data_IF_992944573956
#
_entry.id   IF_992944573956
#
_cell.length_a   1.000
_cell.length_b   1.000
_cell.length_c   1.000
_cell.angle_alpha   90.00
_cell.angle_beta   90.00
_cell.angle_gamma   90.00
#
_symmetry.space_group_name_H-M   'P 1'
#
loop_
_entity.id
_entity.type
_entity.pdbx_description
1 polymer ?
#
# COMPACT_ATOMS: atom_id res chain seq x y z
N UNK A 1 67.46 -3.92 -2.56
CA UNK A 1 66.35 -2.39 -2.03
C UNK A 1 64.37 -3.23 -2.41
N UNK A 2 64.71 -3.63 -3.44
CA UNK A 2 63.38 -4.51 -4.57
C UNK A 2 62.57 -5.15 -3.38
N UNK A 3 62.97 -6.06 -2.27
CA UNK A 3 62.16 -6.83 -0.89
C UNK A 3 61.64 -5.81 -0.37
N UNK A 4 61.65 -4.53 0.42
CA UNK A 4 61.14 -3.79 0.97
C UNK A 4 59.86 -2.48 0.37
N UNK A 5 59.81 -2.33 -0.82
CA UNK A 5 58.69 -1.84 -1.42
C UNK A 5 57.65 -2.93 -1.82
N UNK A 6 57.69 -4.29 -1.73
CA UNK A 6 56.53 -5.18 -1.41
C UNK A 6 55.58 -5.47 -0.72
N UNK A 7 56.23 -5.04 0.61
CA UNK A 7 55.46 -4.94 2.21
C UNK A 7 55.08 -3.88 2.20
N UNK A 8 55.75 -2.46 1.92
CA UNK A 8 54.79 -1.15 1.50
C UNK A 8 53.33 -1.32 0.98
N UNK A 9 53.56 -2.23 0.07
CA UNK A 9 52.17 -2.28 -1.25
C UNK A 9 51.29 -3.25 -0.58
N UNK A 10 52.04 -4.29 0.32
CA UNK A 10 50.85 -5.13 0.73
C UNK A 10 49.98 -5.11 1.60
N UNK A 11 50.87 -3.24 2.88
CA UNK A 11 49.90 -2.85 3.49
C UNK A 11 49.21 -1.79 3.25
N UNK A 12 49.26 -1.11 1.79
CA UNK A 12 48.29 -0.33 1.19
C UNK A 12 46.60 -0.74 1.04
N UNK A 13 46.94 -1.94 0.71
CA UNK A 13 45.60 -2.55 0.22
C UNK A 13 44.60 -3.23 1.86
N UNK A 14 45.32 -2.87 3.64
CA UNK A 14 44.58 -3.25 4.61
C UNK A 14 43.53 -1.93 5.13
N UNK A 15 43.37 -0.61 4.54
CA UNK A 15 42.93 0.45 4.47
C UNK A 15 42.09 0.58 3.90
N UNK A 16 41.54 -0.31 3.12
CA UNK A 16 40.19 -0.05 2.53
C UNK A 16 39.26 0.37 3.54
N UNK A 17 38.55 1.86 3.92
CA UNK A 17 37.45 1.96 4.66
C UNK A 17 36.57 0.85 4.33
N UNK A 18 36.08 0.14 5.48
CA UNK A 18 34.79 -0.55 5.88
C UNK A 18 33.65 0.46 5.51
N UNK A 19 33.09 1.10 3.95
CA UNK A 19 31.89 1.49 4.21
C UNK A 19 30.63 0.80 5.13
N UNK A 20 30.77 1.30 6.60
CA UNK A 20 29.87 0.26 7.58
C UNK A 20 28.65 1.16 6.53
N UNK A 21 27.39 -0.08 6.26
CA UNK A 21 26.08 0.67 5.64
C UNK A 21 25.67 1.19 7.10
N UNK A 22 25.62 2.27 7.16
CA UNK A 22 24.69 2.79 8.44
C UNK A 22 23.09 2.38 7.81
N UNK A 23 23.09 1.34 9.16
CA UNK A 23 21.64 0.82 8.97
C UNK A 23 20.90 2.44 9.07
N UNK A 24 20.60 2.66 8.70
CA UNK A 24 19.28 3.83 9.21
C UNK A 24 18.28 2.91 10.31
N UNK A 25 18.83 3.66 11.73
CA UNK A 25 17.86 3.07 12.63
C UNK A 25 15.96 3.58 12.25
N UNK A 26 15.41 2.47 12.71
CA UNK A 26 14.24 2.93 11.90
C UNK A 26 13.58 4.14 13.29
N UNK A 27 13.01 4.72 12.24
CA UNK A 27 12.45 6.32 12.69
C UNK A 27 11.79 5.97 13.88
N UNK A 28 11.60 5.68 15.02
CA UNK A 28 10.38 5.94 16.17
C UNK A 28 10.21 7.18 16.72
N UNK A 29 8.52 6.81 17.04
CA UNK A 29 7.35 7.93 17.71
C UNK A 29 8.59 7.92 19.11
N UNK A 30 9.17 8.75 19.53
CA UNK A 30 9.25 9.37 20.91
C UNK A 30 8.50 9.45 21.85
N UNK A 31 7.46 10.75 21.30
CA UNK A 31 6.61 11.30 21.98
C UNK A 31 5.50 11.45 20.92
N UNK A 32 4.65 11.29 21.64
CA UNK A 32 3.14 11.97 21.49
C UNK A 32 2.27 12.50 22.32
N UNK A 33 1.94 13.26 22.14
CA UNK A 33 0.57 14.29 22.84
C UNK A 33 -0.57 14.90 22.34
N UNK A 34 -1.75 14.68 22.90
CA UNK A 34 -2.89 15.71 22.42
C UNK A 34 -2.94 17.06 22.85
N UNK A 35 -2.83 17.65 21.72
CA UNK A 35 -2.95 19.28 22.19
C UNK A 35 -4.45 19.48 22.61
N UNK A 36 -4.63 20.52 23.27
CA UNK A 36 -5.75 21.12 23.82
C UNK A 36 -6.59 22.10 22.55
N UNK A 37 -5.95 22.24 21.60
CA UNK A 37 -6.15 23.03 20.27
C UNK A 37 -6.43 22.10 18.90
N UNK A 38 -6.80 20.71 19.54
CA UNK A 38 -7.61 19.53 18.53
C UNK A 38 -6.41 19.20 17.57
N UNK A 39 -4.59 19.54 17.97
CA UNK A 39 -3.99 19.00 17.19
C UNK A 39 -3.63 17.96 17.73
N UNK A 40 -2.49 16.95 16.99
CA UNK A 40 -1.93 15.84 17.63
C UNK A 40 0.07 15.97 17.38
N UNK A 41 0.74 16.25 18.75
CA UNK A 41 1.95 16.39 18.69
C UNK A 41 3.35 15.26 18.76
N UNK A 42 3.92 15.30 17.51
CA UNK A 42 4.73 13.98 17.88
C UNK A 42 5.92 14.66 17.40
N UNK A 43 6.93 13.71 18.45
CA UNK A 43 8.11 14.03 18.16
C UNK A 43 8.92 12.74 17.65
N UNK A 44 9.95 12.69 16.89
CA UNK A 44 10.18 11.72 16.32
C UNK A 44 11.86 10.98 16.73
N UNK A 45 12.45 10.31 16.86
CA UNK A 45 13.86 9.40 17.43
C UNK A 45 14.90 10.70 16.67
N UNK A 46 14.48 11.14 15.49
CA UNK A 46 15.47 12.14 14.84
C UNK A 46 15.14 13.37 14.64
N UNK A 47 14.82 13.75 15.99
CA UNK A 47 14.63 15.33 16.37
C UNK A 47 13.15 16.02 15.69
N UNK A 48 12.56 15.38 14.67
CA UNK A 48 11.95 16.25 13.87
C UNK A 48 10.21 16.03 14.87
N UNK A 49 9.83 17.18 14.86
CA UNK A 49 8.26 17.51 14.96
C UNK A 49 7.32 17.30 14.03
N UNK A 50 5.96 16.89 14.33
CA UNK A 50 4.84 17.02 13.25
C UNK A 50 4.13 17.47 14.26
N UNK A 51 2.57 18.30 13.51
CA UNK A 51 1.82 18.83 14.21
C UNK A 51 0.55 18.32 13.44
N UNK A 52 -0.50 17.63 13.46
CA UNK A 52 -1.36 16.87 12.93
C UNK A 52 -2.62 17.30 12.78
N UNK A 53 -3.44 18.36 12.57
CA UNK A 53 -4.55 18.68 12.83
C UNK A 53 -6.04 16.93 13.31
N UNK A 54 -6.55 17.14 14.16
CA UNK A 54 -7.43 15.75 14.58
C UNK A 54 -8.25 15.64 13.13
N UNK A 55 -9.02 16.89 12.27
CA UNK A 55 -10.07 16.82 11.95
C UNK A 55 -9.59 16.37 10.11
N UNK A 56 -8.10 16.20 9.95
CA UNK A 56 -8.00 15.87 8.74
C UNK A 56 -7.16 14.34 8.74
N UNK A 57 -7.34 13.76 10.11
CA UNK A 57 -7.11 12.43 10.42
C UNK A 57 -8.02 11.30 10.18
N UNK A 58 -7.70 9.89 9.79
CA UNK A 58 -8.56 9.10 9.54
C UNK A 58 -9.21 8.79 11.00
N UNK A 59 -10.84 8.71 11.25
CA UNK A 59 -11.81 8.55 11.98
C UNK A 59 -12.01 7.33 12.05
N UNK A 60 -11.94 6.63 13.28
CA UNK A 60 -12.64 5.22 13.21
C UNK A 60 -13.49 5.09 14.38
N UNK A 61 -14.93 4.58 14.34
CA UNK A 61 -15.95 4.49 15.14
C UNK A 61 -15.63 3.06 15.33
N UNK A 62 -14.72 2.33 15.33
CA UNK A 62 -14.42 1.08 15.55
C UNK A 62 -14.94 0.51 17.01
N UNK A 63 -16.16 0.05 17.32
CA UNK A 63 -16.78 -1.39 17.63
C UNK A 63 -16.59 -2.53 17.80
N UNK A 64 -16.28 -3.57 18.45
CA UNK A 64 -16.12 -4.51 18.03
C UNK A 64 -17.22 -5.15 17.28
N UNK A 65 -17.53 -4.50 16.41
CA UNK A 65 -18.39 -5.72 15.72
C UNK A 65 -18.19 -6.67 14.83
N UNK A 66 -18.24 -7.83 15.59
CA UNK A 66 -17.46 -9.15 14.90
C UNK A 66 -18.21 -9.45 13.55
N UNK A 67 -18.74 -9.24 12.79
CA UNK A 67 -20.27 -9.39 12.14
C UNK A 67 -19.52 -8.38 10.77
N UNK A 68 -18.88 -7.69 10.33
CA UNK A 68 -18.56 -7.04 9.10
C UNK A 68 -17.86 -8.32 8.22
N UNK A 69 -18.83 -8.39 6.87
CA UNK A 69 -18.15 -9.23 5.84
C UNK A 69 -17.11 -8.53 5.27
N UNK A 70 -16.71 -7.54 5.72
CA UNK A 70 -15.98 -6.48 4.65
C UNK A 70 -14.54 -6.26 5.73
N UNK A 71 -13.57 -5.52 5.20
CA UNK A 71 -12.39 -5.39 5.18
C UNK A 71 -12.19 -4.14 5.80
N UNK A 72 -11.57 -4.30 6.85
CA UNK A 72 -11.38 -3.04 7.74
C UNK A 72 -10.19 -2.31 7.10
N UNK A 73 -9.97 -1.21 6.43
CA UNK A 73 -8.63 -0.61 6.05
C UNK A 73 -8.68 0.79 6.80
N UNK A 74 -6.94 1.12 7.15
CA UNK A 74 -6.91 2.11 7.78
C UNK A 74 -5.47 2.72 7.13
N UNK A 75 -5.67 4.16 6.50
CA UNK A 75 -4.05 4.12 5.55
C UNK A 75 -2.49 4.84 6.67
N UNK A 76 -2.54 3.75 6.92
CA UNK A 76 -1.36 3.15 7.99
C UNK A 76 0.02 3.25 7.20
N UNK A 77 1.41 3.87 7.27
CA UNK A 77 2.65 3.51 6.48
C UNK A 77 2.95 1.48 7.19
N UNK A 78 4.01 1.39 6.48
CA UNK A 78 4.45 0.11 6.04
C UNK A 78 5.57 -0.09 6.92
N UNK A 79 5.58 -0.85 8.34
CA UNK A 79 7.05 -0.72 9.11
C UNK A 79 8.55 -1.16 8.69
N UNK A 80 9.14 -0.67 8.83
CA UNK A 80 10.71 -0.54 8.69
C UNK A 80 11.08 -2.00 8.22
N UNK A 81 10.47 -3.09 9.64
CA UNK A 81 11.44 -4.02 9.24
C UNK A 81 10.57 -4.91 8.29
N UNK A 82 9.53 -4.56 8.04
CA UNK A 82 9.01 -5.30 6.40
C UNK A 82 9.67 -4.77 5.22
N UNK A 83 9.83 -3.35 5.26
CA UNK A 83 10.40 -2.79 3.64
C UNK A 83 11.87 -3.08 3.85
N UNK A 84 12.38 -3.66 5.13
CA UNK A 84 13.78 -4.30 5.00
C UNK A 84 13.80 -5.41 4.77
N UNK A 85 12.86 -6.78 5.38
CA UNK A 85 12.47 -7.60 4.51
C UNK A 85 12.25 -7.56 2.69
N UNK A 86 11.62 -6.29 2.27
CA UNK A 86 12.01 -7.07 1.49
C UNK A 86 13.21 -6.26 0.29
N UNK A 87 13.69 -5.29 0.75
CA UNK A 87 15.12 -4.92 0.46
C UNK A 87 16.06 -5.92 0.25
N UNK A 88 15.84 -6.70 1.32
CA UNK A 88 17.02 -7.96 1.36
C UNK A 88 16.49 -9.12 0.23
N UNK A 89 15.09 -9.33 -0.10
CA UNK A 89 14.65 -9.80 -0.62
C UNK A 89 15.34 -9.58 -2.43
N UNK A 90 15.45 -8.13 -2.54
CA UNK A 90 15.79 -7.88 -3.99
C UNK A 90 17.47 -7.80 -4.51
N UNK A 91 17.84 -7.69 -3.17
CA UNK A 91 19.44 -7.81 -3.18
C UNK A 91 20.30 -9.29 -3.27
N UNK A 92 19.61 -10.57 -2.73
CA UNK A 92 19.44 -11.75 -3.05
C UNK A 92 18.68 -11.87 -4.88
N UNK A 93 20.68 -11.82 -5.79
CA UNK A 93 20.94 -11.98 -7.26
C UNK A 93 20.70 -13.63 -7.29
N UNK A 94 21.29 -14.49 -6.03
CA UNK A 94 21.09 -15.84 -6.33
C UNK A 94 19.79 -16.80 -6.42
N UNK A 95 18.25 -15.91 -6.66
CA UNK A 95 17.41 -16.57 -6.78
C UNK A 95 17.05 -16.83 -8.32
N UNK A 96 17.73 -16.13 -9.12
CA UNK A 96 17.39 -16.86 -10.91
C UNK A 96 17.86 -18.09 -11.28
N UNK A 97 17.80 -19.10 -10.14
CA UNK A 97 17.69 -20.50 -10.96
C UNK A 97 17.36 -21.53 -9.36
N UNK A 98 16.79 -21.05 -8.42
CA UNK A 98 15.35 -21.70 -7.41
C UNK A 98 14.23 -21.69 -7.19
N UNK A 99 13.79 -22.32 -7.69
CA UNK A 99 11.84 -22.32 -7.95
C UNK A 99 11.40 -21.28 -8.93
N UNK A 100 12.07 -21.14 -9.80
CA UNK A 100 10.88 -20.81 -11.04
C UNK A 100 9.80 -22.12 -11.52
N UNK A 101 9.63 -22.66 -10.43
CA UNK A 101 8.68 -24.02 -10.64
C UNK A 101 7.70 -23.31 -10.67
N UNK A 102 7.03 -22.58 -11.90
CA UNK A 102 5.82 -22.99 -12.68
C UNK A 102 4.70 -22.06 -11.79
N UNK A 103 4.74 -20.96 -10.81
CA UNK A 103 3.68 -20.06 -10.53
C UNK A 103 2.72 -19.54 -11.85
N UNK A 104 1.93 -19.81 -12.14
CA UNK A 104 1.35 -19.30 -12.82
C UNK A 104 0.37 -18.30 -12.10
N UNK A 105 0.79 -16.90 -12.39
CA UNK A 105 0.53 -15.34 -11.91
C UNK A 105 -0.83 -15.47 -12.75
N UNK A 106 -1.84 -16.00 -12.65
CA UNK A 106 -3.33 -15.96 -13.25
C UNK A 106 -4.30 -14.16 -12.56
N UNK A 107 -4.14 -13.67 -11.46
CA UNK A 107 -4.29 -12.74 -11.21
C UNK A 107 -3.01 -11.32 -10.72
N UNK A 108 -3.25 -10.28 -11.05
CA UNK A 108 -2.61 -9.28 -10.67
C UNK A 108 -1.94 -9.15 -9.21
N UNK A 109 -2.61 -9.80 -8.14
CA UNK A 109 -2.87 -9.88 -6.72
C UNK A 109 -1.72 -10.95 -6.79
N UNK A 110 -1.47 -12.07 -7.12
CA UNK A 110 -1.25 -13.36 -7.26
C UNK A 110 0.33 -13.13 -7.46
N UNK A 111 0.59 -12.27 -8.62
CA UNK A 111 1.99 -11.65 -8.60
C UNK A 111 2.83 -11.26 -7.63
N UNK A 112 1.82 -10.05 -7.31
CA UNK A 112 2.49 -9.10 -6.37
C UNK A 112 2.57 -9.50 -4.52
N UNK A 113 1.46 -10.20 -4.29
CA UNK A 113 1.43 -11.26 -3.11
C UNK A 113 3.02 -11.86 -2.79
N UNK A 114 3.37 -12.44 -3.84
CA UNK A 114 4.35 -13.51 -3.67
C UNK A 114 5.90 -12.24 -3.37
N UNK A 115 5.84 -11.60 -4.32
CA UNK A 115 7.24 -10.69 -3.92
C UNK A 115 7.16 -9.56 -2.61
N UNK A 116 5.78 -8.89 -2.27
CA UNK A 116 5.38 -7.93 -1.26
C UNK A 116 5.27 -8.91 0.03
N UNK A 117 4.21 -9.97 0.01
CA UNK A 117 3.93 -10.78 1.15
C UNK A 117 2.56 -9.87 1.69
N UNK A 118 2.34 -10.31 2.83
CA UNK A 118 1.21 -9.76 3.46
C UNK A 118 -0.29 -10.32 3.07
N UNK A 119 -1.59 -9.55 3.16
CA UNK A 119 -3.07 -9.83 3.29
C UNK A 119 -3.07 -8.66 1.81
N UNK A 120 -4.38 -8.52 1.68
CA UNK A 120 -5.18 -7.99 0.81
C UNK A 120 -4.64 -6.62 0.96
N UNK A 121 -4.33 -5.72 2.28
CA UNK A 121 -4.51 -4.76 3.06
C UNK A 121 -2.96 -4.34 2.49
N UNK A 122 -2.59 -5.00 2.83
CA UNK A 122 -0.71 -4.79 2.45
C UNK A 122 -0.60 -4.12 0.99
N UNK A 123 -1.22 -5.10 -0.01
CA UNK A 123 -1.43 -5.26 -1.50
C UNK A 123 -1.99 -3.73 -1.80
N UNK A 124 -3.16 -3.06 -1.26
CA UNK A 124 -3.50 -1.44 -1.28
C UNK A 124 -2.62 -0.62 -1.45
N UNK A 125 -2.40 -0.64 0.09
CA UNK A 125 -1.17 0.21 0.57
C UNK A 125 -0.75 0.36 -0.48
N UNK A 126 0.53 -0.70 -0.67
CA UNK A 126 1.77 -0.90 -1.82
C UNK A 126 1.34 -0.14 -2.83
N UNK A 127 0.60 -1.01 -3.55
CA UNK A 127 -0.45 -0.46 -4.81
C UNK A 127 -0.52 1.32 -4.78
N UNK A 128 -1.40 1.77 -3.62
CA UNK A 128 -1.91 2.75 -3.61
C UNK A 128 -0.45 3.59 -3.40
N UNK A 129 0.07 3.18 -3.03
CA UNK A 129 1.72 4.18 -2.39
C UNK A 129 3.13 4.52 -3.76
N UNK A 130 2.32 3.34 -4.53
CA UNK A 130 3.48 3.15 -5.75
C UNK A 130 2.68 4.18 -6.45
N UNK A 131 1.17 4.33 -7.00
CA UNK A 131 0.55 5.26 -7.33
C UNK A 131 0.25 7.16 -7.27
N UNK A 132 0.65 7.11 -6.07
CA UNK A 132 0.65 8.12 -5.11
C UNK A 132 2.35 8.82 -5.14
N UNK A 133 3.56 8.19 -5.69
CA UNK A 133 4.80 8.44 -5.51
C UNK A 133 5.16 8.31 -7.26
N UNK A 134 4.26 8.70 -7.94
CA UNK A 134 4.44 8.49 -9.52
C UNK A 134 5.31 7.75 -9.88
N UNK A 135 5.54 6.35 -8.91
CA UNK A 135 6.57 5.20 -9.47
C UNK A 135 6.10 4.39 -10.41
N UNK A 136 4.61 4.13 -10.11
CA UNK A 136 3.62 3.52 -11.20
C UNK A 136 2.68 4.78 -11.72
N UNK A 137 2.95 4.49 -13.25
CA UNK A 137 2.10 5.22 -14.17
C UNK A 137 1.18 4.21 -15.21
N UNK A 138 -0.30 4.87 -15.22
CA UNK A 138 -1.27 3.98 -16.17
C UNK A 138 -0.59 4.15 -17.65
N UNK A 139 -0.42 5.44 -17.64
CA UNK A 139 0.30 5.82 -18.79
C UNK A 139 1.54 5.22 -19.44
N UNK A 140 2.28 4.57 -18.28
CA UNK A 140 3.75 4.07 -19.20
C UNK A 140 3.40 3.45 -20.27
N UNK A 141 4.84 3.65 -21.19
CA UNK A 141 4.72 2.88 -22.82
C UNK A 141 4.43 1.06 -22.36
N UNK A 142 4.86 0.83 -22.16
CA UNK A 142 4.67 -0.86 -21.45
C UNK A 142 3.07 -1.09 -21.03
N UNK A 143 2.40 0.11 -20.56
CA UNK A 143 0.94 -0.16 -20.50
C UNK A 143 0.13 0.15 -21.35
N UNK A 144 0.76 1.22 -22.57
CA UNK A 144 -0.09 1.19 -24.05
C UNK A 144 0.04 -0.20 -24.74
N UNK A 145 -1.37 -0.07 -25.60
CA UNK A 145 -1.65 -1.11 -26.25
C UNK A 145 -1.06 -1.11 -27.57
N UNK A 146 -0.27 -2.02 -28.50
CA UNK A 146 0.16 -1.92 -30.02
C UNK A 146 -1.08 -1.25 -30.71
N UNK A 147 -0.80 -0.66 -31.89
CA UNK A 147 -1.71 -0.14 -32.70
C UNK A 147 -1.75 -1.40 -33.90
N UNK A 148 -3.05 -1.53 -33.57
CA UNK A 148 -3.08 -2.62 -34.57
C UNK A 148 -4.44 -3.13 -35.36
N UNK A 149 -4.62 -2.82 -36.66
CA UNK A 149 -5.81 -2.99 -37.61
C UNK A 149 -6.63 -4.80 -37.16
N UNK A 150 -6.09 -5.42 -36.22
CA UNK A 150 -6.61 -6.97 -36.15
C UNK A 150 -7.68 -6.72 -35.83
N UNK A 151 -8.34 -7.82 -36.07
CA UNK A 151 -9.78 -7.98 -35.48
C UNK A 151 -10.00 -9.72 -35.61
N UNK A 152 -10.58 -10.03 -34.20
CA UNK A 152 -10.50 -11.16 -34.30
C UNK A 152 -12.29 -12.03 -34.84
N UNK A 153 -11.84 -13.26 -35.47
CA UNK A 153 -13.22 -13.55 -35.63
C UNK A 153 -12.78 -15.39 -35.36
N UNK A 154 -13.97 -15.80 -34.64
CA UNK A 154 -15.22 -14.77 -33.88
C UNK A 154 -14.87 -13.40 -33.10
N UNK A 155 -15.72 -12.27 -32.53
CA UNK A 155 -14.94 -11.10 -32.10
C UNK A 155 -15.04 -11.60 -30.30
N UNK A 156 -13.92 -12.33 -29.72
CA UNK A 156 -13.82 -12.32 -27.95
C UNK A 156 -14.89 -11.25 -27.24
N UNK A 157 -15.16 -11.64 -25.75
CA UNK A 157 -15.67 -10.63 -25.15
C UNK A 157 -14.57 -9.25 -24.92
N UNK A 158 -13.35 -10.16 -24.19
CA UNK A 158 -11.86 -9.23 -23.94
C UNK A 158 -12.05 -7.87 -25.33
N UNK A 159 -12.29 -8.46 -26.67
CA UNK A 159 -11.73 -7.53 -27.25
C UNK A 159 -13.36 -6.73 -28.01
N UNK A 160 -14.47 -6.90 -27.20
CA UNK A 160 -15.55 -5.90 -27.66
C UNK A 160 -15.60 -4.93 -26.45
N UNK A 161 -14.78 -5.46 -25.03
CA UNK A 161 -15.01 -4.63 -24.43
C UNK A 161 -13.78 -3.64 -24.21
N UNK A 162 -12.46 -3.90 -24.49
CA UNK A 162 -11.00 -2.89 -24.32
C UNK A 162 -10.73 -2.41 -26.04
N UNK A 163 -11.35 -2.83 -27.37
CA UNK A 163 -11.24 -2.58 -28.42
C UNK A 163 -10.95 -0.76 -28.34
N UNK A 164 -12.06 0.26 -27.67
CA UNK A 164 -11.69 1.28 -27.72
C UNK A 164 -10.62 1.73 -26.81
N UNK A 165 -9.82 1.07 -26.03
CA UNK A 165 -8.88 1.66 -24.83
C UNK A 165 -7.56 1.87 -25.26
N UNK A 166 -7.16 2.97 -25.62
CA UNK A 166 -5.22 3.17 -26.06
C UNK A 166 -4.47 2.43 -25.00
N UNK A 167 -4.65 2.01 -23.88
CA UNK A 167 -4.10 1.49 -22.86
C UNK A 167 -4.39 0.13 -22.59
N UNK A 168 -4.04 -0.61 -21.95
CA UNK A 168 -4.12 -2.24 -21.13
C UNK A 168 -5.35 -1.88 -20.01
N UNK A 169 -5.45 -0.97 -19.65
CA UNK A 169 -6.43 0.13 -18.64
C UNK A 169 -7.26 1.05 -19.01
N UNK A 170 -8.83 1.32 -18.53
CA UNK A 170 -8.93 2.80 -19.24
C UNK A 170 -8.88 3.65 -18.54
N UNK A 171 -7.96 4.87 -19.04
CA UNK A 171 -7.71 5.83 -18.43
C UNK A 171 -8.28 6.85 -18.61
N UNK A 172 -9.44 6.86 -19.65
CA UNK A 172 -10.82 8.01 -19.73
C UNK A 172 -11.43 7.50 -18.66
N UNK A 173 -11.97 8.34 -18.19
CA UNK A 173 -12.95 7.76 -16.89
C UNK A 173 -14.27 7.44 -17.11
N UNK A 174 -14.60 8.40 -18.16
CA UNK A 174 -16.17 7.40 -19.14
C UNK A 174 -15.62 6.34 -19.27
N UNK A 175 -14.85 5.88 -19.66
CA UNK A 175 -14.78 4.42 -19.91
C UNK A 175 -14.38 3.24 -19.29
N UNK A 176 -13.56 4.16 -17.76
CA UNK A 176 -14.03 3.56 -16.87
C UNK A 176 -14.93 3.01 -15.96
N UNK A 177 -15.73 4.10 -15.98
CA UNK A 177 -17.24 3.97 -15.16
C UNK A 177 -18.50 3.51 -16.26
N UNK A 178 -18.26 3.11 -17.71
CA UNK A 178 -18.88 2.20 -18.62
C UNK A 178 -18.14 0.76 -17.90
N UNK A 179 -17.03 0.40 -17.54
CA UNK A 179 -16.60 -1.17 -17.45
C UNK A 179 -16.82 -1.59 -16.04
N UNK A 180 -16.83 -0.50 -15.05
CA UNK A 180 -17.82 -0.33 -13.50
C UNK A 180 -18.57 -1.05 -13.85
N UNK A 181 -19.66 0.12 -14.70
CA UNK A 181 -21.18 -0.34 -14.45
C UNK A 181 -21.38 -1.37 -15.05
N UNK A 182 -20.64 -1.87 -16.03
CA UNK A 182 -21.20 -3.21 -17.04
C UNK A 182 -20.73 -4.30 -15.68
N UNK A 183 -19.44 -4.26 -15.32
CA UNK A 183 -18.97 -5.17 -14.29
C UNK A 183 -20.04 -5.56 -13.28
N UNK A 184 -20.47 -4.36 -13.09
CA UNK A 184 -21.05 -4.14 -11.33
C UNK A 184 -22.78 -5.35 -11.76
N UNK A 185 -23.22 -4.85 -13.22
CA UNK A 185 -24.38 -5.87 -13.58
C UNK A 185 -24.20 -7.05 -14.12
N UNK A 186 -23.45 -7.34 -14.23
CA UNK A 186 -22.43 -8.99 -13.93
C UNK A 186 -22.32 -9.86 -12.94
N UNK A 187 -22.28 -8.68 -11.82
CA UNK A 187 -21.33 -9.51 -10.77
C UNK A 187 -20.21 -9.39 -10.91
N UNK A 188 -19.51 -9.03 -11.49
CA UNK A 188 -17.85 -9.54 -12.05
C UNK A 188 -17.14 -8.20 -11.15
N UNK A 189 -17.61 -7.60 -10.49
CA UNK A 189 -16.64 -6.34 -10.06
C UNK A 189 -15.35 -7.38 -9.06
N UNK A 190 -15.24 -8.32 -8.25
CA UNK A 190 -14.64 -8.80 -8.35
C UNK A 190 -13.82 -8.37 -7.05
N UNK A 191 -12.67 -7.79 -6.93
CA UNK A 191 -11.84 -6.85 -5.79
C UNK A 191 -11.79 -5.68 -5.22
N UNK A 192 -13.06 -5.14 -6.33
CA UNK A 192 -13.40 -4.07 -6.21
C UNK A 192 -14.30 -3.64 -5.31
N UNK A 193 -14.96 -4.26 -4.87
CA UNK A 193 -15.94 -4.16 -3.85
C UNK A 193 -14.95 -4.72 -2.27
N UNK A 194 -13.95 -5.14 -2.29
CA UNK A 194 -13.00 -5.51 -1.14
C UNK A 194 -12.43 -4.17 -0.87
N UNK A 195 -12.70 -2.67 -1.80
CA UNK A 195 -11.54 -1.35 -1.36
C UNK A 195 -12.46 -0.41 -0.02
N UNK A 196 -12.35 0.50 0.12
CA UNK A 196 -13.15 0.84 0.79
C UNK A 196 -14.06 2.10 0.34
N UNK A 197 -15.38 2.00 0.63
CA UNK A 197 -16.45 2.81 0.14
C UNK A 197 -16.04 4.31 -0.55
N UNK A 198 -15.41 5.07 0.66
CA UNK A 198 -14.80 6.34 -0.12
C UNK A 198 -14.05 6.25 -1.24
N UNK A 199 -13.52 5.00 -1.78
CA UNK A 199 -12.98 5.39 -3.22
C UNK A 199 -13.58 4.52 -4.46
N UNK A 200 -14.64 4.42 -3.68
CA UNK A 200 -15.31 3.73 -4.67
C UNK A 200 -16.40 4.89 -5.17
N UNK A 201 -16.69 5.66 -3.75
CA UNK A 201 -17.45 6.81 -4.16
C UNK A 201 -16.76 8.29 -4.82
N UNK A 202 -15.59 8.42 -4.61
CA UNK A 202 -14.91 9.10 -5.11
C UNK A 202 -14.65 9.02 -6.24
N UNK A 203 -14.21 7.48 -7.09
CA UNK A 203 -13.89 7.17 -8.58
C UNK A 203 -15.65 7.48 -9.25
N UNK A 204 -16.99 7.27 -8.65
CA UNK A 204 -18.27 6.92 -8.97
C UNK A 204 -18.50 8.66 -9.31
N UNK A 205 -17.79 9.71 -8.43
CA UNK A 205 -18.47 10.95 -8.59
C UNK A 205 -17.66 12.11 -9.35
N UNK A 206 -16.33 11.29 -9.69
CA UNK A 206 -15.18 12.00 -10.39
C UNK A 206 -15.80 11.75 -11.95
N UNK A 207 -16.12 13.14 -12.43
CA UNK A 207 -15.82 13.33 -14.10
C UNK A 207 -14.05 13.13 -14.38
N UNK A 208 -14.40 13.26 -15.75
CA UNK A 208 -12.73 13.15 -16.49
C UNK A 208 -12.41 14.97 -16.37
N UNK A 209 -13.44 15.87 -16.19
CA UNK A 209 -12.70 17.48 -16.38
C UNK A 209 -12.27 17.58 -14.82
N UNK A 210 -12.68 16.34 -13.88
CA UNK A 210 -12.61 16.79 -12.56
C UNK A 210 -10.96 16.33 -11.96
N UNK A 211 -10.92 14.82 -12.78
CA UNK A 211 -9.74 14.30 -13.21
C UNK A 211 -8.54 15.43 -13.50
N UNK A 212 -8.97 15.44 -14.83
CA UNK A 212 -7.65 15.86 -15.08
C UNK A 212 -7.58 17.26 -14.15
N UNK A 213 -8.13 18.24 -13.61
CA UNK A 213 -7.96 19.28 -12.86
C UNK A 213 -7.12 18.69 -11.76
N UNK A 214 -7.43 17.38 -11.09
CA UNK A 214 -7.23 16.75 -9.61
C UNK A 214 -5.44 16.73 -10.13
N UNK A 215 -5.15 16.11 -11.19
CA UNK A 215 -3.78 16.04 -11.88
C UNK A 215 -2.70 17.34 -11.81
N UNK A 216 -3.41 18.05 -12.44
CA UNK A 216 -2.97 19.26 -12.63
C UNK A 216 -2.94 20.23 -11.10
N UNK A 217 -3.92 20.18 -9.83
CA UNK A 217 -3.28 20.89 -9.08
C UNK A 217 -2.67 19.75 -8.16
N UNK A 218 -1.80 18.62 -8.48
CA UNK A 218 -1.17 17.94 -7.62
C UNK A 218 -1.92 16.92 -6.46
N UNK A 219 -2.96 16.91 -6.36
CA UNK A 219 -3.41 15.90 -5.37
C UNK A 219 -3.86 14.50 -6.25
N UNK A 220 -2.18 13.91 -5.40
CA UNK A 220 -1.98 13.00 -5.87
C UNK A 220 -2.62 11.43 -5.04
N UNK A 221 -3.02 11.75 -3.50
CA UNK A 221 -3.98 10.68 -3.02
C UNK A 221 -5.20 10.48 -3.95
N UNK A 222 -5.70 11.47 -4.15
CA UNK A 222 -6.76 11.30 -5.20
C UNK A 222 -6.93 10.83 -6.34
N UNK A 223 -6.14 11.18 -6.93
CA UNK A 223 -6.01 10.36 -8.09
C UNK A 223 -5.20 9.12 -7.91
N UNK A 224 -4.56 8.73 -7.14
CA UNK A 224 -4.18 7.46 -6.43
C UNK A 224 -5.33 6.65 -6.52
N UNK A 225 -5.85 6.81 -5.79
CA UNK A 225 -6.98 6.28 -5.28
C UNK A 225 -8.43 5.70 -6.88
N UNK A 226 -8.33 6.62 -7.58
CA UNK A 226 -9.07 6.53 -9.14
C UNK A 226 -8.45 5.57 -10.00
N UNK A 227 -7.02 5.99 -9.90
CA UNK A 227 -5.94 5.05 -10.86
C UNK A 227 -5.92 3.88 -10.05
N UNK A 228 -6.10 3.09 -8.85
CA UNK A 228 -6.04 2.16 -8.39
C UNK A 228 -7.25 1.41 -8.93
N UNK A 229 -8.30 1.75 -9.14
CA UNK A 229 -9.59 1.24 -9.57
C UNK A 229 -9.76 1.10 -10.76
N UNK A 230 -9.08 1.93 -11.76
CA UNK A 230 -8.81 1.98 -12.96
C UNK A 230 -8.12 0.60 -13.39
N UNK A 231 -7.01 0.68 -12.66
CA UNK A 231 -5.91 -1.02 -12.63
C UNK A 231 -6.90 -2.15 -12.23
N UNK A 232 -7.34 -1.98 -11.43
CA UNK A 232 -8.61 -3.45 -10.60
C UNK A 232 -9.34 -3.77 -12.28
N UNK A 233 -10.22 -2.69 -12.53
CA UNK A 233 -10.64 -2.64 -13.76
C UNK A 233 -10.01 -3.44 -14.65
N UNK A 234 -8.59 -2.66 -15.05
CA UNK A 234 -8.03 -3.42 -16.57
C UNK A 234 -7.66 -4.81 -15.95
N UNK A 235 -7.71 -5.61 -14.44
CA UNK A 235 -6.59 -6.57 -14.20
C UNK A 235 -6.66 -7.60 -14.75
N UNK A 236 -8.03 -8.28 -15.22
CA UNK A 236 -9.02 -8.93 -16.48
C UNK A 236 -7.62 -9.24 -17.78
N UNK A 237 -7.60 -8.19 -18.16
CA UNK A 237 -7.15 -8.03 -19.38
C UNK A 237 -5.59 -7.06 -19.46
N UNK A 238 -4.79 -7.24 -18.00
CA UNK A 238 -3.45 -7.27 -17.93
C UNK A 238 -2.91 -9.21 -18.62
N UNK A 239 -1.63 -8.28 -19.52
CA UNK A 239 -0.83 -9.44 -19.89
C UNK A 239 0.39 -9.96 -19.07
N UNK A 240 1.20 -10.62 -19.01
CA UNK A 240 2.23 -11.03 -18.23
C UNK A 240 3.45 -9.63 -18.01
N UNK A 241 3.45 -9.03 -19.18
CA UNK A 241 4.59 -7.59 -19.65
C UNK A 241 4.14 -6.59 -18.29
N UNK A 242 2.62 -6.53 -18.29
CA UNK A 242 1.93 -5.40 -17.78
C UNK A 242 2.13 -6.14 -16.42
N UNK A 243 1.76 -7.40 -16.12
CA UNK A 243 1.98 -7.45 -14.50
C UNK A 243 3.18 -7.31 -13.98
N UNK A 244 4.33 -7.76 -14.95
CA UNK A 244 5.73 -7.44 -14.23
C UNK A 244 6.37 -6.32 -13.86
N UNK A 245 5.72 -5.19 -15.24
CA UNK A 245 6.15 -3.76 -14.87
C UNK A 245 5.47 -3.11 -13.55
N UNK A 246 3.99 -3.76 -13.41
CA UNK A 246 3.29 -2.89 -12.22
C UNK A 246 3.79 -3.87 -10.77
N UNK A 247 4.33 -5.27 -10.84
CA UNK A 247 5.24 -5.89 -10.30
C UNK A 247 6.61 -4.93 -9.69
N UNK A 248 7.22 -4.59 -10.80
CA UNK A 248 8.53 -4.09 -10.50
C UNK A 248 8.53 -2.39 -9.64
N UNK A 249 7.17 -1.54 -10.38
CA UNK A 249 7.62 -0.19 -10.37
C UNK A 249 6.53 -0.50 -8.36
N UNK A 250 5.65 -1.00 -8.37
CA UNK A 250 4.89 -1.57 -6.89
C UNK A 250 6.71 -1.58 -5.90
N UNK A 251 7.65 -2.57 -6.27
CA UNK A 251 8.24 -3.29 -5.29
C UNK A 251 9.31 -2.01 -5.26
N UNK A 252 9.92 -1.06 -6.34
CA UNK A 252 10.70 -0.38 -6.93
C UNK A 252 10.22 0.96 -5.59
N UNK A 253 8.54 1.84 -5.58
CA UNK A 253 7.85 2.29 -4.86
C UNK A 253 8.42 2.17 -3.27
N UNK A 254 7.67 0.35 -2.81
CA UNK A 254 8.02 0.01 -1.25
C UNK A 254 9.59 0.24 -0.38
N UNK A 255 10.60 0.03 -1.53
CA UNK A 255 12.08 -0.08 -1.23
C UNK A 255 12.42 1.33 -1.01
N UNK A 256 11.92 2.23 -1.67
CA UNK A 256 12.20 3.83 -1.26
C UNK A 256 11.66 4.40 -0.55
N UNK A 257 9.83 3.77 -0.12
CA UNK A 257 9.53 3.82 1.34
C UNK A 257 9.83 4.49 2.57
N UNK A 258 10.95 4.19 2.79
CA UNK A 258 11.54 3.92 4.34
C UNK A 258 12.38 5.08 4.74
N UNK A 259 12.32 6.27 3.11
CA UNK A 259 13.69 7.20 3.77
C UNK A 259 12.57 8.31 4.10
N UNK A 260 11.25 8.65 4.30
CA UNK A 260 10.61 9.74 4.41
C UNK A 260 9.14 9.98 4.87
N UNK A 261 8.28 8.95 5.34
CA UNK A 261 7.16 8.83 5.97
C UNK A 261 7.40 9.08 7.06
N UNK A 262 5.85 10.03 7.63
CA UNK A 262 5.23 10.52 8.61
C UNK A 262 4.86 8.96 9.72
N UNK A 263 4.56 9.32 10.74
CA UNK A 263 3.97 8.30 11.31
C UNK A 263 2.15 8.26 10.90
N UNK A 264 1.37 7.27 10.77
CA UNK A 264 -0.18 7.32 10.54
C UNK A 264 -0.86 7.15 12.00
N UNK A 265 -1.61 8.35 12.26
CA UNK A 265 -2.30 8.30 13.26
C UNK A 265 -3.75 8.04 13.25
N UNK A 266 -4.54 7.33 13.03
CA UNK A 266 -6.05 6.98 13.25
C UNK A 266 -6.70 7.42 15.04
N UNK A 267 -7.48 8.50 14.52
CA UNK A 267 -8.43 9.22 16.27
C UNK A 267 -9.09 7.69 16.18
N UNK A 268 -9.50 7.14 17.00
CA UNK A 268 -10.14 6.44 18.25
C UNK A 268 -11.60 7.14 18.66
N UNK A 269 -12.68 7.93 17.95
CA UNK A 269 -13.43 8.49 18.33
C UNK A 269 -14.60 8.21 19.59
N UNK A 270 -14.48 7.00 19.88
CA UNK A 270 -15.22 5.91 20.80
C UNK A 270 -14.49 6.18 22.57
N UNK A 271 -13.33 6.12 22.07
CA UNK A 271 -11.79 6.46 23.00
C UNK A 271 -11.22 7.78 23.93
N UNK A 272 -11.31 8.47 22.98
CA UNK A 272 -11.01 9.90 22.36
C UNK A 272 -9.22 9.40 22.80
N UNK A 273 -9.23 8.84 21.68
CA UNK A 273 -7.84 8.41 22.00
C UNK A 273 -7.16 8.57 20.43
N UNK A 274 -5.82 8.77 19.69
CA UNK A 274 -5.07 9.04 18.60
C UNK A 274 -3.70 7.50 19.20
N UNK A 275 -4.05 6.78 17.96
CA UNK A 275 -3.55 5.47 17.51
C UNK A 275 -2.40 5.50 16.63
N UNK A 276 -0.91 5.70 16.90
CA UNK A 276 -0.29 5.33 15.70
C UNK A 276 0.33 4.28 15.18
N UNK A 277 -0.19 3.85 14.23
CA UNK A 277 -0.46 2.40 13.68
C UNK A 277 0.53 2.06 12.85
N UNK A 278 0.89 1.06 12.51
CA UNK A 278 2.29 0.77 11.48
C UNK A 278 1.54 -0.35 10.76
N UNK A 279 1.75 -0.96 9.22
CA UNK A 279 1.53 -2.27 9.18
C UNK A 279 3.00 -3.47 8.45
N UNK A 280 2.38 -4.39 9.50
CA UNK A 280 3.63 -5.38 9.08
C UNK A 280 3.03 -6.47 8.71
N UNK A 281 3.92 -7.43 8.32
CA UNK A 281 3.47 -8.73 7.14
C UNK A 281 2.26 -9.51 8.40
N UNK A 282 2.24 -9.45 9.51
CA UNK A 282 0.71 -9.86 10.11
C UNK A 282 -0.08 -9.08 10.37
N UNK A 283 -0.22 -7.85 9.94
CA UNK A 283 -1.48 -6.83 10.05
C UNK A 283 -0.78 -5.57 10.36
N UNK A 284 -1.87 -4.83 11.15
CA UNK A 284 -1.93 -3.67 11.93
C UNK A 284 -1.34 -3.90 12.74
N UNK A 285 -0.26 -3.29 13.25
CA UNK A 285 0.54 -2.92 14.70
C UNK A 285 0.70 -1.44 15.50
N UNK A 286 0.04 -1.75 16.92
CA UNK A 286 0.25 -0.17 17.45
C UNK A 286 1.82 0.32 17.82
N UNK A 287 1.97 1.41 17.41
CA UNK A 287 3.40 2.16 18.07
C UNK A 287 3.40 2.97 19.10
N UNK A 288 1.50 3.78 19.44
CA UNK A 288 1.52 4.44 20.46
C UNK A 288 0.25 4.58 20.57
N UNK A 289 0.22 4.94 21.85
CA UNK A 289 -1.84 5.42 21.99
C UNK A 289 -1.33 7.00 22.51
N UNK A 290 -2.36 7.73 22.81
CA UNK A 290 -2.64 8.90 23.35
C UNK A 290 -4.02 9.33 23.74
N UNK A 291 -4.45 9.70 24.91
CA UNK A 291 -5.78 9.95 25.02
C UNK A 291 -5.82 11.49 24.92
N UNK A 292 -6.94 11.75 25.00
CA UNK A 292 -7.10 12.77 24.86
C UNK A 292 -7.45 13.35 26.90
N UNK A 293 -6.88 14.35 27.00
CA UNK A 293 -7.04 15.05 28.66
C UNK A 293 -6.83 13.48 29.65
N UNK A 294 -5.59 13.01 29.18
CA UNK A 294 -5.04 11.82 29.95
C UNK A 294 -4.60 11.82 31.56
N UNK A 295 -4.02 13.35 31.36
CA UNK A 295 -4.46 13.50 33.38
C UNK A 295 -5.72 13.49 34.12
N UNK A 296 -6.67 13.72 33.25
CA UNK A 296 -8.31 13.76 33.82
C UNK A 296 -8.21 12.41 34.06
N UNK A 297 -7.94 11.11 33.62
CA UNK A 297 -8.24 9.94 33.53
C UNK A 297 -7.46 9.50 34.89
N UNK A 298 -8.28 7.73 35.40
CA UNK A 298 -7.56 7.04 36.39
C UNK A 298 -6.43 6.35 35.36
N UNK A 299 -5.28 5.92 36.11
CA UNK A 299 -4.27 4.95 35.43
C UNK A 299 -5.45 3.63 34.56
N UNK A 300 -5.98 3.07 36.00
CA UNK A 300 -6.55 2.03 35.16
C UNK A 300 -7.60 2.63 34.30
N UNK A 301 -8.39 3.44 34.55
CA UNK A 301 -9.03 3.40 32.94
C UNK A 301 -8.02 3.38 31.73
N UNK A 302 -6.99 4.36 31.96
CA UNK A 302 -5.83 4.41 30.94
C UNK A 302 -5.97 2.93 30.18
N UNK A 303 -5.08 1.88 31.03
CA UNK A 303 -4.61 0.42 31.46
C UNK A 303 -6.05 0.03 30.27
N UNK A 304 -7.31 -0.09 30.61
CA UNK A 304 -8.39 -0.82 30.39
C UNK A 304 -8.71 -0.35 28.93
N UNK A 305 -8.79 0.72 28.91
CA UNK A 305 -8.69 1.57 27.01
C UNK A 305 -7.88 1.11 26.33
N UNK A 306 -6.34 1.00 26.62
CA UNK A 306 -5.06 0.51 26.00
C UNK A 306 -5.53 -0.94 25.59
N UNK A 307 -5.82 -1.82 26.35
CA UNK A 307 -6.28 -3.24 26.19
C UNK A 307 -7.54 -3.04 25.57
N UNK A 308 -8.56 -2.67 25.64
CA UNK A 308 -9.68 -2.54 24.35
C UNK A 308 -8.90 -2.29 23.11
N UNK A 309 -8.62 -1.43 22.98
CA UNK A 309 -7.81 -0.73 21.45
C UNK A 309 -6.96 -1.86 20.96
N UNK A 310 -6.00 -2.13 21.98
CA UNK A 310 -5.56 -3.67 21.35
C UNK A 310 -5.95 -4.90 20.84
N UNK A 311 -7.02 -5.16 21.73
CA UNK A 311 -8.00 -6.17 21.20
C UNK A 311 -9.06 -5.85 20.19
N UNK A 312 -9.09 -4.79 19.85
CA UNK A 312 -10.21 -4.36 18.80
C UNK A 312 -8.89 -4.43 17.23
N UNK A 313 -7.81 -4.00 17.28
CA UNK A 313 -6.69 -4.04 16.54
C UNK A 313 -6.26 -5.86 15.62
N UNK A 314 -5.97 -6.49 17.34
CA UNK A 314 -6.10 -7.98 16.91
C UNK A 314 -7.49 -8.39 16.13
N UNK A 315 -8.73 -8.01 16.24
CA UNK A 315 -9.55 -8.88 16.15
C UNK A 315 -9.63 -8.53 14.53
N UNK A 316 -9.60 -7.17 14.04
CA UNK A 316 -9.47 -6.30 12.87
C UNK A 316 -8.42 -7.25 12.10
N UNK A 317 -6.97 -7.78 13.01
CA UNK A 317 -6.33 -8.33 12.03
C UNK A 317 -6.45 -9.76 11.36
N UNK A 318 -7.56 -10.69 12.49
CA UNK A 318 -8.32 -11.91 12.65
C UNK A 318 -9.09 -11.72 11.41
N UNK A 319 -10.08 -10.94 11.04
CA UNK A 319 -11.18 -10.90 10.49
C UNK A 319 -10.83 -10.45 9.13
N UNK A 320 -9.71 -9.74 9.01
CA UNK A 320 -8.99 -9.66 7.43
C UNK A 320 -8.39 -10.92 7.06
N UNK A 321 -7.49 -11.59 7.72
CA UNK A 321 -6.83 -12.62 7.40
C UNK A 321 -8.38 -13.92 7.38
N UNK A 322 -9.02 -14.02 8.29
CA UNK A 322 -10.20 -14.67 7.77
C UNK A 322 -11.15 -14.08 6.48
N UNK A 323 -11.23 -13.27 6.14
CA UNK A 323 -12.22 -13.07 5.10
C UNK A 323 -11.13 -12.76 3.67
N UNK A 324 -9.92 -12.45 3.74
CA UNK A 324 -8.93 -13.08 2.89
C UNK A 324 -8.87 -14.17 2.69
N UNK A 325 -8.61 -15.97 3.88
CA UNK A 325 -8.47 -17.02 3.21
C UNK A 325 -9.92 -17.48 2.96
N UNK A 326 -10.74 -17.00 2.81
CA UNK A 326 -12.55 -17.13 2.57
C UNK A 326 -12.55 -17.19 0.87
N UNK A 327 -12.05 -15.46 1.22
CA UNK A 327 -12.08 -15.24 -0.86
C UNK A 327 -11.45 -16.14 -1.42
N UNK A 328 -9.71 -16.57 -1.21
CA UNK A 328 -9.10 -17.12 -1.95
C UNK A 328 -9.45 -18.73 -1.79
N UNK A 329 -10.27 -19.21 -0.94
CA UNK A 329 -10.76 -20.42 -1.53
C UNK A 329 -11.58 -20.50 -2.34
N UNK A 330 -12.49 -19.36 -2.78
CA UNK A 330 -13.83 -19.09 -3.45
C UNK A 330 -13.20 -19.20 -4.98
N UNK A 331 -12.07 -18.41 -5.07
CA UNK A 331 -11.34 -18.15 -6.59
C UNK A 331 -10.23 -19.25 -6.97
N UNK A 332 -9.19 -19.91 -6.17
CA UNK A 332 -8.70 -20.85 -6.66
C UNK A 332 -9.44 -22.44 -6.33
N UNK A 333 -10.57 -23.03 -5.55
CA UNK A 333 -10.97 -24.09 -6.10
C UNK A 333 -12.55 -23.92 -6.86
#
# INVERSE_FOLDING_TARGET
MKKKLLLLFSLFFLLTPSFSQQKTEPILIERMSWGKDLKIYIELSNDSNYILDIKELPHSQALADSSSNEFTYYPVRLSNDFVDKLKQKEYSSDYDTIDLAQVSHKTLWSALHNSIGGGWIHFVNCLLFALETDNLSITAPLMQRPESNWKPKPMTETYKRTRKWEYYVPIDQNAALKEYKLKKAEKSLGHINDLPPDFINLFLQTSEKEYQKMKESGNRRDVAKIDMIKILLGSNYLGETQIKYIKSMVQKAVTKYAENQLPSVVIFDNFNAAVALILNESGYHIEKIVFAKEKDLSPLEVENRIIIITDIIKKINETNKELFQQKLKNYYN
#
